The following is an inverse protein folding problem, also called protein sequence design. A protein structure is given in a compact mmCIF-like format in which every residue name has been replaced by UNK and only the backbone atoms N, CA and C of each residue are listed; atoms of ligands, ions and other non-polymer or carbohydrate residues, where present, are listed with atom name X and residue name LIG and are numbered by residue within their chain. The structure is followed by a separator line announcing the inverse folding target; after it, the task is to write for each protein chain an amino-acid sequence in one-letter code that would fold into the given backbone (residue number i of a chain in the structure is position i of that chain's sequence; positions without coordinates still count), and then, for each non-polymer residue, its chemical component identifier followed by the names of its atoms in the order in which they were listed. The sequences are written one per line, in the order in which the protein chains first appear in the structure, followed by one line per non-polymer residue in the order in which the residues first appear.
data_IF_863452325144
#
_entry.id   IF_863452325144
#
_cell.length_a   1.000
_cell.length_b   1.000
_cell.length_c   1.000
_cell.angle_alpha   90.00
_cell.angle_beta   90.00
_cell.angle_gamma   90.00
#
_symmetry.space_group_name_H-M   'P 1'
#
loop_
_entity.id
_entity.type
_entity.pdbx_description
1 polymer ?
#
# COMPACT_ATOMS: atom_id res chain seq x y z
N UNK A 1 -22.73 7.45 -8.34
CA UNK A 1 -22.32 6.31 -8.53
C UNK A 1 -21.33 5.58 -7.90
N UNK A 2 -21.66 4.80 -7.01
CA UNK A 2 -21.21 3.98 -5.78
C UNK A 2 -20.13 3.42 -6.54
N UNK A 3 -18.63 3.04 -7.01
CA UNK A 3 -18.09 2.21 -7.49
C UNK A 3 -17.96 1.36 -6.51
N UNK A 4 -18.19 0.06 -6.94
CA UNK A 4 -17.94 -1.17 -5.69
C UNK A 4 -16.43 -1.57 -6.64
N UNK A 5 -15.49 -1.49 -5.43
CA UNK A 5 -14.04 -2.16 -5.92
C UNK A 5 -14.13 -3.40 -4.68
N UNK A 6 -14.75 -4.27 -6.00
CA UNK A 6 -14.69 -5.55 -5.61
C UNK A 6 -12.95 -6.40 -6.26
N UNK A 7 -12.41 -5.70 -7.07
CA UNK A 7 -11.07 -5.71 -7.15
C UNK A 7 -10.26 -4.82 -7.39
N UNK A 8 -9.09 -5.13 -7.16
CA UNK A 8 -7.54 -3.95 -7.33
C UNK A 8 -7.18 -4.25 -8.81
N UNK A 9 -7.07 -5.47 -8.82
CA UNK A 9 -6.34 -5.20 -10.17
C UNK A 9 -6.69 -4.59 -11.71
N UNK A 10 -5.41 -4.07 -11.78
CA UNK A 10 -5.84 -2.64 -12.89
C UNK A 10 -5.07 -1.29 -12.51
N UNK A 11 -6.11 -1.34 -10.97
CA UNK A 11 -6.12 -0.08 -10.51
C UNK A 11 -4.79 0.26 -9.72
N UNK A 12 -4.22 1.92 -9.91
CA UNK A 12 -3.48 2.05 -8.75
C UNK A 12 -4.00 3.36 -8.02
N UNK A 13 -3.50 3.30 -7.04
CA UNK A 13 -3.39 4.45 -5.71
C UNK A 13 -2.27 5.01 -5.63
N UNK A 14 -2.49 6.32 -5.63
CA UNK A 14 -1.18 7.49 -4.83
C UNK A 14 -1.58 7.71 -3.89
N UNK A 15 -1.02 7.16 -2.77
CA UNK A 15 -0.76 7.13 -1.02
C UNK A 15 -0.25 8.27 -1.19
N UNK A 16 -0.70 9.04 -0.03
CA UNK A 16 0.19 9.78 0.54
C UNK A 16 -0.23 10.12 1.90
N UNK A 17 1.06 10.02 3.15
CA UNK A 17 0.90 9.97 4.55
C UNK A 17 2.19 10.16 5.06
N UNK A 18 2.14 9.16 6.51
CA UNK A 18 2.71 9.45 7.41
C UNK A 18 3.42 8.17 8.02
N UNK A 19 4.20 7.43 8.29
CA UNK A 19 4.71 6.38 9.15
C UNK A 19 5.34 6.91 10.73
N UNK A 20 4.32 6.40 11.31
CA UNK A 20 4.89 6.69 12.78
C UNK A 20 5.53 5.26 13.14
N UNK A 21 6.75 5.42 13.56
CA UNK A 21 7.80 4.63 13.68
C UNK A 21 8.64 4.96 15.53
N UNK A 22 8.66 3.97 16.40
CA UNK A 22 9.72 4.11 17.35
C UNK A 22 10.87 4.65 17.43
N UNK A 23 11.26 4.01 16.12
CA UNK A 23 12.86 4.06 15.75
C UNK A 23 13.02 5.49 14.82
N UNK A 24 12.47 5.89 14.35
CA UNK A 24 12.38 7.34 13.20
C UNK A 24 12.95 6.78 12.09
N UNK A 25 12.42 5.03 11.70
CA UNK A 25 12.89 4.60 10.35
C UNK A 25 12.27 5.35 9.28
N UNK A 26 11.12 6.33 9.58
CA UNK A 26 10.35 6.93 8.17
C UNK A 26 10.10 8.60 8.74
N UNK A 27 10.99 9.37 7.91
CA UNK A 27 11.63 10.69 8.34
C UNK A 27 10.55 11.24 8.13
N UNK A 28 9.73 11.07 7.33
CA UNK A 28 9.21 12.40 6.33
C UNK A 28 7.37 11.78 6.05
N UNK A 29 7.02 12.78 5.39
CA UNK A 29 5.76 12.54 4.41
C UNK A 29 5.70 11.68 3.02
N UNK A 30 5.62 10.77 2.75
CA UNK A 30 5.30 9.93 1.99
C UNK A 30 4.71 9.89 0.97
N UNK A 31 4.76 10.45 -0.30
CA UNK A 31 3.91 9.91 -1.45
C UNK A 31 4.71 9.18 -2.61
N UNK A 32 3.35 7.83 -2.97
CA UNK A 32 4.11 6.77 -3.66
C UNK A 32 2.90 5.81 -4.45
N UNK A 33 2.92 5.77 -5.26
CA UNK A 33 1.12 4.82 -6.13
C UNK A 33 2.29 2.95 -6.41
N UNK A 34 0.95 2.80 -5.52
CA UNK A 34 0.32 1.41 -5.51
C UNK A 34 -0.06 0.72 -6.56
N UNK A 35 0.64 0.40 -7.68
CA UNK A 35 -0.12 -0.21 -8.79
C UNK A 35 -0.40 -2.04 -8.67
N UNK A 36 -1.63 -2.45 -8.99
CA UNK A 36 -1.94 -4.01 -8.69
C UNK A 36 -1.65 -4.55 -10.30
N UNK A 37 -0.87 -5.29 -10.31
CA UNK A 37 -0.46 -5.88 -11.48
C UNK A 37 -1.44 -6.68 -11.47
N UNK A 38 -1.54 -7.75 -10.68
CA UNK A 38 -2.29 -9.06 -10.66
C UNK A 38 -3.70 -9.11 -9.94
N UNK A 39 -4.06 -10.22 -9.69
CA UNK A 39 -4.73 -10.68 -8.20
C UNK A 39 -3.84 -10.66 -6.78
N UNK A 40 -2.85 -10.60 -6.87
CA UNK A 40 -2.13 -11.02 -5.86
C UNK A 40 -0.39 -10.45 -6.19
N UNK A 41 -0.54 -9.74 -7.64
CA UNK A 41 0.96 -9.15 -7.31
C UNK A 41 0.50 -7.21 -7.46
N UNK A 42 1.57 -6.74 -6.64
CA UNK A 42 1.52 -4.91 -6.44
C UNK A 42 3.18 -4.33 -7.07
N UNK A 43 3.09 -3.39 -7.79
CA UNK A 43 4.43 -2.44 -7.41
C UNK A 43 4.13 -1.47 -6.87
N UNK A 44 5.35 -0.83 -6.40
CA UNK A 44 5.40 0.63 -6.12
C UNK A 44 6.17 1.70 -6.62
N UNK A 45 5.50 2.64 -7.26
CA UNK A 45 6.37 3.67 -7.71
C UNK A 45 6.08 5.42 -6.59
N UNK A 46 7.35 5.80 -6.73
CA UNK A 46 7.99 6.94 -6.35
C UNK A 46 8.65 7.97 -7.10
N UNK A 47 8.16 9.30 -7.29
CA UNK A 47 9.11 10.14 -8.32
C UNK A 47 9.42 9.19 -9.11
N UNK A 48 8.38 8.49 -9.97
CA UNK A 48 8.75 8.09 -11.62
C UNK A 48 9.98 7.02 -10.99
N UNK A 49 10.56 6.07 -10.06
CA UNK A 49 10.82 5.25 -9.93
C UNK A 49 10.27 3.89 -9.42
N UNK A 50 10.91 2.60 -9.71
CA UNK A 50 10.59 1.33 -8.96
C UNK A 50 10.95 1.59 -7.70
N UNK A 51 9.99 1.16 -6.82
CA UNK A 51 11.07 1.60 -4.77
C UNK A 51 10.26 0.14 -4.41
N UNK A 52 9.45 -0.77 -5.13
CA UNK A 52 9.17 -1.80 -4.31
C UNK A 52 8.48 -2.65 -5.28
N UNK A 53 8.29 -4.01 -4.58
CA UNK A 53 7.62 -4.82 -4.93
C UNK A 53 6.66 -5.96 -4.00
N UNK A 54 5.27 -6.25 -4.24
CA UNK A 54 4.94 -6.84 -3.13
C UNK A 54 4.30 -8.24 -3.29
N UNK A 55 3.91 -9.31 -3.06
CA UNK A 55 2.65 -9.91 -3.06
C UNK A 55 1.30 -9.49 -2.01
N UNK A 56 0.24 -9.44 -2.23
CA UNK A 56 -0.73 -9.33 -2.11
C UNK A 56 -1.94 -9.81 -1.41
N UNK A 57 -2.85 -9.80 -0.66
CA UNK A 57 -4.22 -9.82 -0.78
C UNK A 57 -5.17 -9.37 -0.16
N UNK A 58 -6.23 -9.22 -1.06
CA UNK A 58 -7.03 -8.26 -0.61
C UNK A 58 -8.56 -8.84 -0.55
N UNK A 59 -9.29 -8.01 0.68
CA UNK A 59 -10.47 -8.94 0.61
C UNK A 59 -11.06 -7.67 0.98
N UNK A 60 -12.68 -7.44 0.01
CA UNK A 60 -13.46 -6.32 0.34
C UNK A 60 -14.23 -6.70 1.28
N UNK A 61 -14.75 -5.38 2.05
CA UNK A 61 -15.62 -5.93 3.06
C UNK A 61 -16.92 -5.05 3.16
N UNK A 62 -17.75 -5.25 1.94
CA UNK A 62 -18.98 -5.05 1.54
C UNK A 62 -18.79 -3.57 0.56
N UNK A 63 -19.21 -2.12 0.38
CA UNK A 63 -18.74 -1.16 -0.47
C UNK A 63 -17.89 -0.43 -0.30
N UNK A 64 -17.66 -0.09 0.99
CA UNK A 64 -17.10 1.19 1.47
C UNK A 64 -15.17 0.61 2.12
N UNK A 65 -15.07 -0.26 2.96
CA UNK A 65 -13.96 -1.03 3.42
C UNK A 65 -13.21 -2.34 2.79
N UNK A 66 -12.28 -2.35 2.80
CA UNK A 66 -11.43 -3.19 2.71
C UNK A 66 -9.89 -3.66 3.50
N UNK A 67 -10.12 -5.08 3.40
CA UNK A 67 -8.35 -5.10 4.01
C UNK A 67 -7.40 -5.63 2.65
N UNK A 68 -5.90 -5.28 3.46
CA UNK A 68 -5.62 -5.49 2.07
C UNK A 68 -4.03 -6.37 3.36
N UNK A 69 -3.34 -7.46 2.95
CA UNK A 69 -2.23 -7.54 3.41
C UNK A 69 -0.55 -7.82 2.75
N UNK A 70 0.40 -7.00 2.91
CA UNK A 70 1.30 -7.02 1.81
C UNK A 70 2.39 -7.79 1.73
N UNK A 71 3.37 -8.32 1.48
CA UNK A 71 4.27 -9.16 1.68
C UNK A 71 5.62 -8.49 0.49
N UNK A 72 6.19 -7.35 1.25
CA UNK A 72 7.28 -7.03 0.27
C UNK A 72 8.45 -7.93 0.62
N UNK A 73 9.41 -8.70 -0.46
CA UNK A 73 10.60 -9.38 -0.18
C UNK A 73 11.58 -8.31 0.87
N UNK A 74 11.33 -6.88 0.67
CA UNK A 74 12.40 -6.68 1.39
C UNK A 74 11.76 -5.23 1.03
N UNK A 75 11.40 -4.32 2.49
CA UNK A 75 10.69 -3.22 2.79
C UNK A 75 11.64 -2.15 3.93
N UNK A 76 12.37 -1.34 3.22
CA UNK A 76 13.27 -0.88 3.83
C UNK A 76 14.52 -1.05 4.17
N UNK A 77 15.29 -2.06 3.60
CA UNK A 77 16.69 -2.84 4.18
C UNK A 77 16.22 -4.38 4.80
N UNK A 78 14.93 -4.43 5.37
CA UNK A 78 14.34 -5.38 6.22
C UNK A 78 13.88 -6.64 5.08
N UNK A 79 14.04 -7.81 5.70
CA UNK A 79 12.92 -9.05 4.86
C UNK A 79 12.12 -9.64 6.22
N UNK A 80 11.22 -10.09 6.01
CA UNK A 80 10.11 -10.73 6.58
C UNK A 80 9.17 -9.36 7.39
N UNK A 81 9.15 -8.05 6.66
CA UNK A 81 7.92 -6.88 6.52
C UNK A 81 6.26 -7.70 6.36
N UNK A 82 5.32 -7.57 7.26
CA UNK A 82 4.38 -7.58 6.36
C UNK A 82 3.43 -6.35 6.65
N UNK A 83 2.20 -5.91 5.88
CA UNK A 83 1.97 -4.57 6.25
C UNK A 83 0.41 -4.90 6.25
N UNK A 84 -0.43 -4.84 7.22
CA UNK A 84 -2.01 -4.81 7.24
C UNK A 84 -2.39 -3.90 7.12
N UNK A 85 -3.04 -3.47 6.62
CA UNK A 85 -4.15 -2.47 5.99
C UNK A 85 -4.70 -2.70 6.10
N UNK A 86 -5.83 -1.41 6.11
CA UNK A 86 -7.45 -0.84 5.57
C UNK A 86 -7.82 -0.39 5.17
N UNK A 87 -8.75 -0.29 4.02
CA UNK A 87 -8.73 0.84 2.88
C UNK A 87 -10.56 1.54 2.90
N UNK A 88 -10.77 2.40 3.43
CA UNK A 88 -11.39 3.45 3.72
C UNK A 88 -12.30 4.13 2.26
N UNK A 89 -12.77 3.94 1.09
CA UNK A 89 -13.47 4.27 -0.01
C UNK A 89 -14.03 5.34 0.06
N UNK A 90 -14.71 5.10 0.80
CA UNK A 90 -16.08 6.48 0.93
C UNK A 90 -14.89 7.70 1.60
N UNK A 91 -14.25 7.10 2.51
CA UNK A 91 -13.42 8.69 3.28
C UNK A 91 -12.13 8.78 2.26
N UNK A 92 -11.51 7.55 1.11
CA UNK A 92 -10.13 7.69 0.31
C UNK A 92 -9.11 7.53 1.74
N UNK A 93 -9.01 6.91 2.66
CA UNK A 93 -7.97 6.63 3.65
C UNK A 93 -7.95 5.03 3.59
N UNK A 94 -6.36 4.93 4.05
CA UNK A 94 -5.86 3.85 4.31
C UNK A 94 -5.02 4.05 5.60
N UNK A 95 -5.04 3.19 6.50
CA UNK A 95 -4.42 2.67 7.68
C UNK A 95 -3.44 1.10 7.75
N UNK A 96 -2.49 1.28 8.10
CA UNK A 96 -1.61 0.26 8.05
C UNK A 96 -0.59 -0.24 9.22
N UNK A 97 -0.59 -1.26 10.13
CA UNK A 97 0.35 -1.74 10.99
C UNK A 97 1.24 -2.49 10.01
N UNK A 98 2.51 -2.28 10.67
CA UNK A 98 3.73 -2.85 9.98
C UNK A 98 3.90 -3.49 11.01
N UNK A 99 4.79 -4.36 10.54
CA UNK A 99 5.32 -5.62 11.48
C UNK A 99 6.73 -6.26 10.97
N UNK A 100 7.17 -6.50 11.51
CA UNK A 100 8.65 -7.14 11.61
C UNK A 100 8.76 -8.34 12.31
N UNK A 101 9.00 -9.54 11.87
CA UNK A 101 9.30 -10.48 12.89
C UNK A 101 8.15 -10.42 13.85
N UNK A 102 7.11 -11.13 13.41
CA UNK A 102 5.82 -10.64 14.75
C UNK A 102 5.85 -9.46 15.90
N UNK A 103 6.84 -8.55 15.46
CA UNK A 103 6.61 -7.20 16.35
C UNK A 103 6.28 -6.18 15.21
N UNK A 104 5.27 -5.39 15.93
CA UNK A 104 5.05 -3.98 15.33
C UNK A 104 6.59 -2.78 15.41
N UNK A 105 6.58 -2.68 13.47
CA UNK A 105 7.87 -1.77 13.09
C UNK A 105 6.97 -0.47 13.28
N UNK A 106 5.66 0.03 12.50
CA UNK A 106 5.61 0.70 12.52
C UNK A 106 4.09 1.07 12.06
N UNK A 107 3.41 2.25 11.94
CA UNK A 107 2.23 2.29 11.79
C UNK A 107 1.88 3.51 10.57
N UNK A 108 1.31 3.09 9.49
CA UNK A 108 1.57 4.11 8.03
C UNK A 108 -0.26 4.66 8.41
N UNK A 109 -0.52 5.96 7.83
CA UNK A 109 -1.65 6.64 8.20
C UNK A 109 -1.82 7.72 7.08
N UNK A 110 -2.53 7.34 6.04
CA UNK A 110 -2.47 7.88 4.81
C UNK A 110 -3.58 8.36 4.47
N UNK A 111 -4.23 9.08 2.93
CA UNK A 111 -5.26 8.91 2.22
C UNK A 111 -4.52 8.76 1.02
N UNK A 112 -5.39 7.81 -0.16
CA UNK A 112 -5.32 7.80 -1.08
C UNK A 112 -6.13 8.32 -2.00
N UNK A 113 -5.52 8.27 -3.49
CA UNK A 113 -6.46 8.74 -4.83
C UNK A 113 -6.08 7.49 -5.47
N UNK A 114 -7.61 7.61 -6.54
CA UNK A 114 -7.36 6.53 -7.63
C UNK A 114 -6.74 7.13 -8.76
N UNK A 115 -5.82 7.01 -9.30
CA UNK A 115 -5.20 7.21 -10.31
C UNK A 115 -4.96 6.57 -11.78
N UNK A 116 -4.25 7.06 -12.96
CA UNK A 116 -4.23 6.18 -13.92
C UNK A 116 -2.71 5.61 -13.72
N UNK A 117 -2.70 3.86 -14.37
CA UNK A 117 -1.66 3.25 -13.72
C UNK A 117 -0.51 3.48 -14.51
N UNK A 118 0.76 4.12 -13.94
CA UNK A 118 1.77 4.65 -14.52
C UNK A 118 2.62 3.06 -15.30
N UNK A 119 2.82 3.30 -16.34
CA UNK A 119 3.52 2.50 -17.21
C UNK A 119 4.60 1.70 -15.63
N UNK A 120 5.03 0.69 -15.98
CA UNK A 120 5.68 0.05 -15.30
C UNK A 120 7.41 0.63 -15.69
N UNK A 121 8.30 1.06 -14.50
CA UNK A 121 9.76 1.27 -15.23
C UNK A 121 9.99 -0.14 -15.29
N UNK A 122 11.14 0.30 -16.61
CA UNK A 122 12.16 -0.90 -17.21
C UNK A 122 13.00 -1.06 -15.49
N UNK A 123 13.13 -2.93 -14.89
CA UNK A 123 14.02 -2.96 -14.00
C UNK A 123 15.86 -2.47 -14.57
#
# INVERSE_FOLDING_TARGET
MSRTYESLTGLSLEWTGTHYSKQGDFPELSTHIVSYDTDSSCYVTASGKLVGEARYCYEPMGVRMATLIYWPEVYQGRRGVVLYAMLDFDLMLDRAVIVHNDRPLAIANGSFRVVETPAKPAT
#
